data_IF_127360247333
#
_entry.id   IF_127360247333
#
_cell.length_a   1.000
_cell.length_b   1.000
_cell.length_c   1.000
_cell.angle_alpha   90.00
_cell.angle_beta   90.00
_cell.angle_gamma   90.00
#
_symmetry.space_group_name_H-M   'P 1'
#
loop_
_entity.id
_entity.type
_entity.pdbx_description
1 polymer ?
#
# COMPACT_ATOMS: atom_id res chain seq x y z
N UNK A 1 -4.47 -1.85 -24.44
CA UNK A 1 -3.89 -1.13 -23.54
C UNK A 1 -5.17 -1.49 -22.65
N UNK A 2 -5.63 -1.97 -21.19
CA UNK A 2 -5.86 -1.66 -19.77
C UNK A 2 -5.04 -2.84 -19.36
N UNK A 3 -4.16 -2.09 -18.66
CA UNK A 3 -3.43 -2.97 -17.75
C UNK A 3 -3.75 -2.34 -17.00
N UNK A 4 -4.78 -3.28 -16.53
CA UNK A 4 -5.62 -2.99 -15.24
C UNK A 4 -4.31 -2.79 -13.86
N UNK A 5 -4.64 -1.78 -13.28
CA UNK A 5 -4.67 -1.70 -11.76
C UNK A 5 -4.08 -2.88 -11.45
N UNK A 6 -2.81 -3.45 -11.06
CA UNK A 6 -2.12 -5.01 -10.62
C UNK A 6 -2.72 -4.50 -8.79
N UNK A 7 -3.38 -5.47 -8.93
CA UNK A 7 -3.90 -6.40 -7.56
C UNK A 7 -3.34 -5.82 -6.77
N UNK A 8 -4.59 -4.18 -6.02
CA UNK A 8 -4.28 -3.42 -5.25
C UNK A 8 -4.54 -3.96 -3.74
N UNK A 9 -3.32 -4.34 -3.02
CA UNK A 9 -2.94 -4.91 -1.89
C UNK A 9 -3.56 -3.95 -0.94
N UNK A 10 -4.58 -4.32 0.35
CA UNK A 10 -4.89 -3.56 1.52
C UNK A 10 -2.92 -3.49 2.13
N UNK A 11 -3.69 -2.30 3.29
CA UNK A 11 -2.09 -2.15 3.68
C UNK A 11 -1.77 -3.47 4.85
N UNK A 12 -2.71 -4.31 5.18
CA UNK A 12 -2.27 -5.63 6.45
C UNK A 12 -1.51 -6.46 5.01
N UNK A 13 -2.09 -6.78 4.25
CA UNK A 13 -1.47 -7.76 3.38
C UNK A 13 -0.01 -7.06 3.18
N UNK A 14 -0.26 -6.22 2.51
CA UNK A 14 1.43 -5.40 2.39
C UNK A 14 2.33 -5.58 3.28
N UNK A 15 1.79 -5.26 4.80
CA UNK A 15 2.33 -5.45 5.50
C UNK A 15 2.99 -6.83 5.81
N UNK A 16 2.30 -7.76 5.97
CA UNK A 16 2.31 -8.94 6.02
C UNK A 16 3.60 -9.45 4.58
N UNK A 17 3.33 -9.15 3.88
CA UNK A 17 3.89 -9.22 2.23
C UNK A 17 5.16 -9.02 3.00
N UNK A 18 5.76 -7.51 2.73
CA UNK A 18 7.04 -7.40 3.40
C UNK A 18 7.60 -7.26 4.34
N UNK A 19 7.26 -8.05 5.38
CA UNK A 19 7.51 -8.03 7.01
C UNK A 19 7.53 -6.41 7.68
N UNK A 20 6.76 -5.86 6.70
CA UNK A 20 7.26 -4.44 7.74
C UNK A 20 5.74 -4.28 8.61
N UNK A 21 6.21 -3.25 9.75
CA UNK A 21 5.51 -3.01 10.77
C UNK A 21 4.31 -1.49 10.09
N UNK A 22 2.68 -2.43 10.29
CA UNK A 22 1.66 -1.04 9.48
C UNK A 22 2.35 0.39 10.06
N UNK A 23 2.95 0.53 11.43
CA UNK A 23 2.86 2.10 11.49
C UNK A 23 3.46 2.53 10.39
N UNK A 24 4.82 1.64 9.91
CA UNK A 24 5.80 2.17 8.63
C UNK A 24 5.05 2.73 7.34
N UNK A 25 4.39 1.29 7.38
CA UNK A 25 3.69 1.45 5.66
C UNK A 25 2.68 2.62 5.70
N UNK A 26 1.84 2.93 7.08
CA UNK A 26 0.94 4.08 7.11
C UNK A 26 1.66 5.60 6.80
N UNK A 27 2.96 5.36 7.63
CA UNK A 27 4.21 6.77 7.20
C UNK A 27 4.02 6.79 6.08
N UNK A 28 4.53 6.15 5.38
CA UNK A 28 5.40 5.76 3.80
C UNK A 28 4.22 6.20 3.09
N UNK A 29 2.65 6.21 3.11
CA UNK A 29 1.84 6.06 2.36
C UNK A 29 1.50 7.37 2.64
N UNK A 30 1.53 8.38 3.90
CA UNK A 30 1.29 9.47 4.08
C UNK A 30 1.99 10.57 3.43
N UNK A 31 3.55 9.71 3.80
CA UNK A 31 4.66 10.73 3.32
C UNK A 31 4.95 10.61 1.81
N UNK A 32 3.84 10.11 0.79
CA UNK A 32 3.83 9.73 -0.70
C UNK A 32 5.04 8.85 -1.18
N UNK A 33 5.75 8.29 -0.13
CA UNK A 33 7.07 7.22 -0.26
C UNK A 33 6.86 6.34 -1.23
N UNK A 34 5.21 6.00 -1.39
CA UNK A 34 4.76 4.65 -1.93
C UNK A 34 3.24 5.03 -2.61
N UNK A 35 2.81 4.37 -4.10
CA UNK A 35 1.50 4.40 -4.21
C UNK A 35 0.51 4.42 -3.29
N UNK A 36 -0.68 4.82 -3.03
CA UNK A 36 -1.37 4.54 -2.32
C UNK A 36 -3.25 5.02 -2.51
N UNK A 37 -3.57 4.87 -2.21
CA UNK A 37 -5.10 5.47 -2.14
C UNK A 37 -6.28 5.15 -1.13
N UNK A 38 -6.50 6.03 -0.29
CA UNK A 38 -7.76 6.16 0.42
C UNK A 38 -9.06 5.87 0.17
N UNK A 39 -9.37 4.83 0.14
CA UNK A 39 -10.52 4.30 0.03
C UNK A 39 -11.69 4.90 1.14
N UNK A 40 -12.53 6.08 0.64
CA UNK A 40 -13.56 6.36 1.57
C UNK A 40 -14.95 5.60 2.40
#
# INVERSE_FOLDING_TARGET
>A
MMEGFGEIMTLEETAKYLKIGKSTLYKMAREGKIPAVKIA
#
